data_IF_945110726601
#
_entry.id   IF_945110726601
#
_cell.length_a   1.000
_cell.length_b   1.000
_cell.length_c   1.000
_cell.angle_alpha   90.00
_cell.angle_beta   90.00
_cell.angle_gamma   90.00
#
_symmetry.space_group_name_H-M   'P 1'
#
loop_
_entity.id
_entity.type
_entity.pdbx_description
1 polymer ?
#
# COMPACT_ATOMS: atom_id res chain seq x y z
N UNK A 1 -20.88 32.27 25.11
CA UNK A 1 -21.29 30.67 25.64
C UNK A 1 -21.96 29.71 24.15
N UNK A 2 -20.90 29.56 23.58
CA UNK A 2 -21.22 29.11 22.29
C UNK A 2 -22.02 27.11 22.42
N UNK A 3 -23.50 27.26 22.37
CA UNK A 3 -24.07 25.87 22.43
C UNK A 3 -23.43 25.37 21.17
N UNK A 4 -22.75 24.54 21.75
CA UNK A 4 -22.44 23.27 20.71
C UNK A 4 -23.38 22.37 20.59
N UNK A 5 -24.23 22.20 19.51
CA UNK A 5 -25.24 21.01 19.62
C UNK A 5 -24.88 19.69 19.56
N UNK A 6 -23.39 19.55 19.10
CA UNK A 6 -22.61 17.68 19.03
C UNK A 6 -22.48 17.64 20.84
N UNK A 7 -22.03 18.42 21.63
CA UNK A 7 -21.95 18.46 22.80
C UNK A 7 -22.80 17.75 23.51
N UNK A 8 -24.18 19.24 23.23
CA UNK A 8 -25.04 18.65 24.03
C UNK A 8 -25.85 17.30 23.61
N UNK A 9 -25.93 16.94 22.36
CA UNK A 9 -26.44 15.64 21.87
C UNK A 9 -25.14 14.46 22.61
N UNK A 10 -23.93 14.61 22.86
CA UNK A 10 -23.30 13.45 23.26
C UNK A 10 -23.51 13.44 24.72
N UNK A 11 -23.60 14.34 25.67
CA UNK A 11 -23.98 14.52 26.81
C UNK A 11 -25.50 13.90 27.64
N UNK A 12 -26.36 14.28 26.46
CA UNK A 12 -27.37 13.08 26.31
C UNK A 12 -27.71 11.46 25.88
N UNK A 13 -26.70 11.68 24.95
CA UNK A 13 -26.19 9.82 25.27
C UNK A 13 -26.02 9.79 26.37
N UNK A 14 -25.09 9.38 26.75
CA UNK A 14 -23.91 9.21 27.90
C UNK A 14 -25.32 9.52 29.07
N UNK A 15 -25.96 10.14 29.07
CA UNK A 15 -27.22 10.23 30.26
C UNK A 15 -28.01 8.83 30.21
N UNK A 16 -28.21 8.16 29.17
CA UNK A 16 -28.91 6.82 28.76
C UNK A 16 -28.19 5.31 29.04
N UNK A 17 -26.62 6.31 28.62
CA UNK A 17 -25.52 4.94 28.95
C UNK A 17 -24.31 5.25 29.32
N UNK A 18 -24.03 5.34 30.80
CA UNK A 18 -23.20 5.56 31.65
C UNK A 18 -21.89 5.41 31.15
N UNK A 19 -21.96 3.93 30.94
CA UNK A 19 -20.57 2.94 30.80
C UNK A 19 -20.35 2.93 29.37
N UNK A 20 -20.79 4.00 28.43
CA UNK A 20 -19.80 4.10 27.15
C UNK A 20 -18.67 5.09 27.03
N UNK A 21 -17.44 4.41 27.44
CA UNK A 21 -16.17 4.71 27.55
C UNK A 21 -15.79 5.63 25.93
N UNK A 22 -16.16 5.20 24.89
CA UNK A 22 -15.63 5.60 23.81
C UNK A 22 -16.69 7.01 23.64
N UNK A 23 -17.95 7.08 23.56
CA UNK A 23 -18.60 8.50 23.67
C UNK A 23 -17.94 9.67 24.42
N UNK A 24 -17.77 8.50 25.69
CA UNK A 24 -16.93 9.60 26.73
C UNK A 24 -15.53 10.53 26.33
N UNK A 25 -14.79 9.61 26.02
CA UNK A 25 -13.71 9.83 25.80
C UNK A 25 -13.68 11.08 24.23
N UNK A 26 -14.59 10.23 23.87
CA UNK A 26 -14.75 12.00 22.60
C UNK A 26 -15.48 13.01 22.94
N UNK A 27 -16.06 13.16 23.80
CA UNK A 27 -16.62 13.94 24.17
C UNK A 27 -15.84 14.98 25.32
N UNK A 28 -14.72 14.52 25.67
CA UNK A 28 -14.01 15.01 26.87
C UNK A 28 -12.91 16.06 25.62
N UNK A 29 -12.57 15.10 24.86
CA UNK A 29 -11.71 15.88 23.30
C UNK A 29 -12.11 17.25 22.61
N UNK A 30 -13.94 17.03 22.46
CA UNK A 30 -14.51 18.29 22.54
C UNK A 30 -15.29 19.07 23.02
N UNK A 31 -15.04 19.05 24.22
CA UNK A 31 -14.92 19.79 25.48
C UNK A 31 -13.66 20.56 25.44
N UNK A 32 -12.55 20.09 25.44
CA UNK A 32 -11.12 19.95 25.29
C UNK A 32 -11.16 21.40 24.25
N UNK A 33 -11.44 21.03 23.10
CA UNK A 33 -11.65 21.91 22.02
C UNK A 33 -12.41 23.30 21.62
N UNK A 34 -13.23 22.97 22.97
CA UNK A 34 -14.13 24.33 23.10
C UNK A 34 -13.61 24.76 24.22
N UNK A 35 -12.56 24.39 24.94
CA UNK A 35 -12.10 25.95 26.27
C UNK A 35 -12.53 25.08 27.32
N UNK A 36 -13.44 24.11 27.43
CA UNK A 36 -14.11 23.41 28.77
C UNK A 36 -13.08 22.41 29.43
N UNK A 37 -12.16 23.50 29.90
CA UNK A 37 -10.97 22.22 30.26
C UNK A 37 -11.71 21.66 31.46
N UNK A 38 -12.03 22.01 32.49
CA UNK A 38 -12.59 21.58 33.37
C UNK A 38 -13.21 20.02 33.37
N UNK A 39 -14.47 20.41 32.64
CA UNK A 39 -15.54 19.40 32.24
C UNK A 39 -15.00 18.51 30.99
N UNK A 40 -13.70 18.58 30.53
CA UNK A 40 -12.93 17.66 29.66
C UNK A 40 -12.12 16.94 30.67
N UNK A 41 -11.19 17.88 31.83
CA UNK A 41 -10.87 16.70 32.80
C UNK A 41 -11.66 15.82 33.63
N UNK A 42 -13.24 16.49 33.61
CA UNK A 42 -13.94 15.25 34.47
C UNK A 42 -14.16 14.14 33.89
N UNK A 43 -14.21 14.34 32.38
CA UNK A 43 -15.31 13.12 31.72
C UNK A 43 -14.17 12.35 31.42
N UNK A 44 -12.56 12.60 31.02
CA UNK A 44 -11.39 11.81 30.85
C UNK A 44 -11.24 11.13 32.32
N UNK A 45 -10.86 11.94 33.44
CA UNK A 45 -10.62 10.88 34.70
C UNK A 45 -11.86 9.74 34.91
N UNK A 46 -13.25 9.92 34.42
CA UNK A 46 -14.07 9.30 34.50
C UNK A 46 -13.99 8.10 34.41
N UNK A 47 -13.32 7.71 32.71
CA UNK A 47 -12.76 6.79 31.49
C UNK A 47 -11.70 6.20 32.35
N UNK A 48 -10.78 6.63 33.14
CA UNK A 48 -9.14 6.32 33.22
C UNK A 48 -9.41 5.78 35.36
N UNK A 49 -10.64 6.05 35.75
CA UNK A 49 -11.21 5.45 36.97
C UNK A 49 -11.93 3.77 36.80
N UNK A 50 -12.46 3.75 35.01
CA UNK A 50 -12.79 2.33 34.71
C UNK A 50 -11.60 1.51 33.73
N UNK A 51 -10.88 2.36 33.23
CA UNK A 51 -9.84 2.13 32.15
C UNK A 51 -8.57 2.59 32.13
N UNK A 52 -7.76 2.34 33.36
CA UNK A 52 -6.46 3.00 33.44
C UNK A 52 -5.65 2.93 32.60
N UNK A 53 -5.64 1.90 31.44
CA UNK A 53 -4.74 2.02 30.81
C UNK A 53 -5.37 2.50 29.09
N UNK A 54 -6.59 3.09 29.49
CA UNK A 54 -6.62 4.20 28.18
C UNK A 54 -5.87 5.17 27.53
N UNK A 55 -5.12 4.70 26.74
CA UNK A 55 -4.26 6.15 25.94
C UNK A 55 -4.46 7.32 25.73
N UNK A 56 -5.45 7.51 24.69
CA UNK A 56 -6.48 8.52 24.73
C UNK A 56 -7.25 9.14 25.86
N UNK A 57 -7.71 8.23 26.77
CA UNK A 57 -8.24 9.17 28.13
C UNK A 57 -6.76 9.87 28.56
N UNK A 58 -5.59 9.30 29.14
CA UNK A 58 -4.62 9.97 29.68
C UNK A 58 -4.17 11.22 28.92
N UNK A 59 -3.85 11.02 27.29
CA UNK A 59 -3.57 12.08 27.22
C UNK A 59 -4.48 13.36 27.37
N UNK A 60 -5.64 13.04 27.35
CA UNK A 60 -7.13 14.70 26.86
C UNK A 60 -6.58 14.66 28.90
N UNK A 61 -6.61 13.76 29.88
CA UNK A 61 -6.66 14.22 31.29
C UNK A 61 -5.03 15.14 31.26
N UNK A 62 -4.15 14.89 31.40
CA UNK A 62 -2.80 15.50 30.92
C UNK A 62 -3.09 16.81 30.14
N UNK A 63 -3.62 17.00 29.10
CA UNK A 63 -3.56 18.22 28.54
C UNK A 63 -4.61 19.39 28.59
N UNK A 64 -6.07 18.51 29.51
CA UNK A 64 -6.97 19.05 30.53
C UNK A 64 -6.08 19.86 31.86
N UNK A 65 -5.29 18.66 32.49
CA UNK A 65 -5.13 19.11 33.90
C UNK A 65 -4.05 20.44 33.73
N UNK A 66 -3.34 20.19 32.52
CA UNK A 66 -2.28 21.01 32.52
C UNK A 66 -2.87 22.88 32.59
N UNK A 67 -4.13 22.58 31.67
CA UNK A 67 -4.82 24.17 30.96
C UNK A 67 -5.32 24.61 32.31
N UNK A 68 -5.81 23.62 33.12
CA UNK A 68 -6.75 23.84 34.57
C UNK A 68 -5.44 24.23 35.60
N UNK A 69 -4.37 24.06 35.36
CA UNK A 69 -3.15 24.66 36.23
C UNK A 69 -2.39 23.65 37.43
N UNK A 70 -3.19 22.04 36.83
CA UNK A 70 -2.55 20.63 37.70
C UNK A 70 -1.50 20.09 37.08
N UNK A 71 0.07 20.65 37.22
CA UNK A 71 1.06 20.57 36.45
C UNK A 71 1.24 19.30 37.19
N UNK A 72 1.07 18.86 38.43
CA UNK A 72 1.56 17.38 38.86
C UNK A 72 0.69 16.10 38.42
N UNK A 73 -0.74 16.20 38.68
CA UNK A 73 -1.22 15.84 37.62
C UNK A 73 -1.58 15.48 35.86
N UNK A 74 -1.00 16.49 35.43
CA UNK A 74 -0.64 16.76 34.25
C UNK A 74 0.75 15.50 33.63
N UNK A 75 1.78 15.88 34.61
CA UNK A 75 2.98 15.21 34.28
C UNK A 75 2.61 14.01 34.89
N UNK A 76 1.93 13.71 35.70
CA UNK A 76 1.52 12.34 36.32
C UNK A 76 0.80 11.07 35.01
N UNK A 77 0.00 11.95 34.34
CA UNK A 77 -0.90 11.43 33.15
C UNK A 77 0.18 11.11 31.85
N UNK A 78 0.80 12.45 31.28
CA UNK A 78 1.95 12.08 30.20
C UNK A 78 2.53 10.98 30.51
N UNK A 79 3.18 10.97 31.42
CA UNK A 79 4.33 10.06 32.10
C UNK A 79 3.27 8.46 31.76
N UNK A 80 2.60 8.25 32.14
CA UNK A 80 1.47 7.07 32.14
C UNK A 80 1.16 6.51 30.41
N UNK A 81 0.29 7.85 30.20
CA UNK A 81 0.23 7.63 28.70
C UNK A 81 1.48 7.34 27.60
N UNK A 82 2.79 8.13 27.78
CA UNK A 82 3.96 7.60 27.06
C UNK A 82 4.87 6.57 27.25
N UNK A 83 4.76 5.81 28.93
CA UNK A 83 4.53 4.63 29.33
C UNK A 83 4.00 3.74 28.39
N UNK A 84 2.53 3.97 28.36
CA UNK A 84 1.89 2.59 27.21
C UNK A 84 1.78 2.95 26.41
N UNK A 85 2.06 3.81 25.70
CA UNK A 85 2.65 4.08 24.06
C UNK A 85 3.49 5.07 23.82
N UNK A 86 5.12 5.09 23.29
CA UNK A 86 5.91 5.51 23.88
C UNK A 86 5.34 7.17 22.28
N UNK A 87 4.62 6.62 21.42
CA UNK A 87 3.92 7.13 19.90
C UNK A 87 3.54 8.80 20.85
N UNK A 88 2.68 8.40 21.46
CA UNK A 88 1.54 9.06 22.79
C UNK A 88 2.22 10.13 23.54
N UNK A 89 3.54 10.83 23.33
CA UNK A 89 3.94 11.47 23.91
C UNK A 89 3.73 12.94 24.14
N UNK A 90 2.86 13.64 25.27
CA UNK A 90 2.26 14.98 25.43
C UNK A 90 3.10 15.76 25.43
N UNK A 91 3.37 16.60 24.42
CA UNK A 91 4.22 18.28 24.87
C UNK A 91 4.18 18.72 26.31
N UNK A 92 5.20 19.50 26.81
CA UNK A 92 5.10 19.90 27.96
C UNK A 92 5.31 21.02 28.38
N UNK A 93 5.05 21.90 27.34
CA UNK A 93 4.68 23.19 27.65
C UNK A 93 3.89 23.78 26.71
N UNK A 94 2.78 24.77 27.32
CA UNK A 94 1.38 25.45 26.10
C UNK A 94 1.96 26.01 25.18
N UNK A 95 3.24 26.78 25.26
CA UNK A 95 4.11 27.61 24.31
C UNK A 95 4.15 26.56 23.25
N UNK A 96 4.70 25.40 23.72
CA UNK A 96 5.40 24.44 22.25
C UNK A 96 3.76 23.79 21.71
N UNK A 97 3.08 23.83 22.34
CA UNK A 97 1.31 23.78 21.64
C UNK A 97 1.17 24.99 20.87
N UNK A 98 1.38 26.47 21.40
CA UNK A 98 0.57 27.59 20.38
C UNK A 98 1.49 27.65 19.05
N UNK A 99 3.10 27.43 19.48
CA UNK A 99 3.76 27.20 18.31
C UNK A 99 3.47 26.64 17.57
N UNK A 100 2.94 25.47 17.99
CA UNK A 100 3.19 24.08 16.78
C UNK A 100 1.47 24.74 15.92
N UNK A 101 0.72 25.73 16.89
CA UNK A 101 -0.32 25.82 16.05
C UNK A 101 0.21 27.24 15.17
N UNK A 102 0.66 28.31 16.40
CA UNK A 102 0.91 29.29 15.21
C UNK A 102 2.05 29.14 14.09
N UNK A 103 2.91 28.07 14.29
CA UNK A 103 3.81 27.71 12.67
C UNK A 103 3.37 26.34 12.32
N UNK A 104 2.24 26.04 12.53
CA UNK A 104 1.26 25.45 11.87
C UNK A 104 0.69 25.77 10.18
N UNK A 105 1.63 25.37 9.39
CA UNK A 105 2.32 24.67 8.33
C UNK A 105 3.49 23.89 8.57
N UNK A 106 4.21 22.66 9.13
CA UNK A 106 4.32 22.34 9.03
C UNK A 106 3.83 21.03 8.64
N UNK A 107 3.86 21.03 7.36
CA UNK A 107 3.63 19.93 6.46
C UNK A 107 4.51 18.69 7.28
N UNK A 108 3.51 18.04 8.04
CA UNK A 108 4.07 16.81 8.77
C UNK A 108 3.97 15.68 7.21
N UNK A 109 5.01 15.50 7.29
CA UNK A 109 4.89 14.86 5.37
C UNK A 109 4.67 13.52 6.13
N UNK A 110 3.31 13.29 5.89
CA UNK A 110 2.74 11.90 5.67
C UNK A 110 4.18 10.85 5.45
N UNK A 111 4.51 10.07 6.43
CA UNK A 111 5.59 8.62 6.41
C UNK A 111 4.69 8.01 5.53
N UNK A 112 3.90 7.73 4.58
CA UNK A 112 3.37 7.59 3.54
C UNK A 112 4.01 7.26 2.85
N UNK A 113 4.35 5.97 3.06
CA UNK A 113 5.46 4.88 1.81
C UNK A 113 7.34 5.53 1.87
N UNK A 114 7.62 4.48 1.32
CA UNK A 114 9.47 4.58 1.97
C UNK A 114 9.72 4.95 0.25
N UNK A 115 10.15 6.44 0.24
CA UNK A 115 11.21 6.53 -0.90
C UNK A 115 12.42 5.65 -0.78
N UNK A 116 12.51 4.51 -1.42
CA UNK A 116 13.66 4.02 -1.87
C UNK A 116 14.21 4.17 -3.41
N UNK A 117 16.12 4.06 -3.06
CA UNK A 117 16.32 4.02 -4.41
C UNK A 117 16.32 2.54 -5.10
N UNK A 118 15.96 2.40 -6.11
CA UNK A 118 15.82 1.38 -7.27
C UNK A 118 16.97 0.48 -7.14
N UNK A 119 17.39 -0.06 -6.13
CA UNK A 119 18.41 -0.86 -6.68
C UNK A 119 18.44 -1.91 -7.68
N UNK A 120 17.24 -2.60 -8.43
CA UNK A 120 17.50 -3.39 -9.41
C UNK A 120 17.00 -2.93 -11.12
N UNK A 121 17.44 -3.50 -12.04
CA UNK A 121 16.81 -3.39 -12.98
C UNK A 121 16.03 -4.07 -13.99
N UNK A 122 14.95 -4.30 -15.04
CA UNK A 122 14.22 -4.83 -15.83
C UNK A 122 15.24 -6.15 -15.98
N UNK A 123 16.81 -6.18 -16.02
CA UNK A 123 17.76 -7.54 -16.42
C UNK A 123 17.50 -7.90 -15.18
N UNK A 124 17.07 -7.83 -14.39
CA UNK A 124 17.07 -8.43 -12.87
C UNK A 124 16.27 -9.69 -12.70
N UNK A 125 14.52 -9.05 -13.29
CA UNK A 125 13.29 -9.48 -13.47
C UNK A 125 13.54 -10.54 -14.41
N UNK A 126 13.37 -11.92 -14.15
CA UNK A 126 13.12 -12.72 -14.72
C UNK A 126 12.02 -13.10 -15.89
N UNK A 127 12.16 -13.71 -17.14
CA UNK A 127 11.22 -13.83 -18.10
C UNK A 127 10.26 -12.27 -18.39
N UNK A 128 9.06 -12.21 -18.24
CA UNK A 128 8.15 -11.14 -18.49
C UNK A 128 8.58 -11.20 -20.34
N UNK A 129 9.08 -10.90 -21.16
CA UNK A 129 9.53 -10.72 -22.64
C UNK A 129 8.78 -9.50 -22.71
N UNK A 130 7.18 -9.81 -22.81
CA UNK A 130 6.28 -9.32 -23.11
C UNK A 130 6.10 -7.62 -22.69
N UNK A 131 5.54 -8.01 -21.36
CA UNK A 131 5.74 -7.22 -20.55
C UNK A 131 7.14 -6.06 -20.42
N UNK A 132 7.85 -6.35 -20.58
CA UNK A 132 9.13 -5.67 -21.04
C UNK A 132 9.48 -5.09 -22.20
N UNK A 133 8.63 -5.45 -23.30
CA UNK A 133 8.81 -4.77 -24.73
C UNK A 133 7.87 -3.59 -24.61
N UNK A 134 6.88 -4.06 -23.98
CA UNK A 134 5.90 -3.24 -23.50
C UNK A 134 5.70 -2.07 -22.77
N UNK A 135 6.77 -2.37 -21.86
CA UNK A 135 7.52 -0.80 -21.27
C UNK A 135 8.42 -0.29 -21.83
N UNK A 136 9.30 -1.24 -22.57
CA UNK A 136 10.43 -0.28 -23.59
C UNK A 136 9.51 0.66 -24.43
N UNK A 137 8.92 -0.11 -24.82
CA UNK A 137 8.56 0.87 -26.47
C UNK A 137 6.91 2.01 -25.50
N UNK A 138 6.48 1.66 -24.73
CA UNK A 138 5.64 2.57 -24.02
C UNK A 138 6.24 3.98 -23.08
N UNK A 139 6.94 3.63 -22.40
CA UNK A 139 7.90 4.65 -21.40
C UNK A 139 9.53 4.46 -21.78
N UNK A 140 10.24 3.75 -21.74
CA UNK A 140 11.42 3.90 -21.81
C UNK A 140 12.09 4.48 -23.01
N UNK A 141 11.72 4.49 -24.01
CA UNK A 141 12.37 4.50 -25.48
C UNK A 141 11.62 6.19 -25.52
N UNK A 142 10.19 6.16 -25.42
CA UNK A 142 10.40 7.87 -25.05
C UNK A 142 10.72 8.70 -24.53
N UNK A 143 11.29 8.37 -23.01
CA UNK A 143 12.01 9.16 -22.06
C UNK A 143 13.33 9.22 -22.91
N UNK A 144 14.06 8.51 -22.96
CA UNK A 144 15.61 8.17 -23.78
C UNK A 144 15.33 8.78 -24.81
N UNK A 145 14.53 9.75 -25.47
CA UNK A 145 14.61 10.17 -26.95
C UNK A 145 13.77 11.33 -26.71
N UNK A 146 13.74 12.28 -25.97
CA UNK A 146 12.87 13.28 -26.19
C UNK A 146 12.41 14.43 -26.74
N UNK A 147 13.43 14.41 -28.34
CA UNK A 147 13.21 15.13 -29.31
C UNK A 147 12.10 14.69 -30.13
N UNK A 148 12.69 13.03 -30.15
CA UNK A 148 11.61 12.15 -31.20
C UNK A 148 10.49 12.20 -30.52
N UNK A 149 10.05 12.30 -29.15
CA UNK A 149 9.15 12.66 -28.51
C UNK A 149 7.95 13.57 -28.64
N UNK A 150 8.54 14.58 -28.94
CA UNK A 150 8.38 15.95 -29.10
C UNK A 150 7.93 15.77 -30.64
N UNK A 151 8.66 15.65 -31.39
CA UNK A 151 8.70 15.66 -33.22
C UNK A 151 7.09 14.59 -33.38
N UNK A 152 7.00 13.67 -32.65
CA UNK A 152 5.75 13.05 -32.69
C UNK A 152 4.40 13.35 -32.19
N UNK A 153 4.96 14.81 -31.39
CA UNK A 153 3.53 14.84 -30.34
C UNK A 153 2.98 13.76 -29.16
N UNK A 154 3.92 12.97 -28.77
CA UNK A 154 3.88 11.87 -27.82
C UNK A 154 3.92 12.15 -26.44
N UNK A 155 2.72 12.78 -25.84
CA UNK A 155 2.74 12.53 -24.45
C UNK A 155 3.09 11.63 -23.60
N UNK A 156 3.77 11.79 -22.70
CA UNK A 156 4.11 10.96 -21.52
C UNK A 156 3.05 11.16 -20.09
N UNK A 157 2.28 11.74 -20.21
CA UNK A 157 0.89 12.08 -18.99
C UNK A 157 0.04 10.92 -19.46
N UNK A 158 -0.66 10.85 -18.19
CA UNK A 158 -1.46 9.36 -18.01
C UNK A 158 -0.08 8.12 -16.88
N UNK A 159 -0.69 7.02 -16.29
CA UNK A 159 -0.46 6.38 -15.87
C UNK A 159 -0.29 4.96 -16.83
N UNK A 160 0.11 4.12 -15.85
CA UNK A 160 0.30 2.88 -16.45
C UNK A 160 -0.22 1.67 -15.07
N UNK A 161 -1.00 1.23 -15.73
CA UNK A 161 -1.53 -0.08 -14.88
C UNK A 161 -1.39 -1.50 -15.38
N UNK A 162 -0.59 -2.00 -14.25
CA UNK A 162 0.22 -3.14 -13.76
C UNK A 162 -0.95 -4.39 -13.19
N UNK A 163 -1.39 -5.43 -14.19
CA UNK A 163 -2.95 -6.08 -13.58
C UNK A 163 -2.49 -7.80 -14.02
N UNK A 164 -2.91 -8.48 -13.09
CA UNK A 164 -3.27 -9.86 -13.38
C UNK A 164 -2.40 -10.62 -11.90
N UNK A 165 -2.44 -12.21 -12.01
CA UNK A 165 -2.25 -12.67 -10.83
C UNK A 165 -1.69 -12.39 -9.69
N UNK A 166 -2.00 -12.44 -8.16
CA UNK A 166 -1.34 -12.05 -6.85
C UNK A 166 -0.04 -13.46 -7.15
N UNK A 167 1.44 -12.48 -6.84
CA UNK A 167 2.42 -13.20 -6.72
C UNK A 167 3.10 -13.38 -7.79
N UNK A 168 2.59 -12.96 -8.66
CA UNK A 168 3.55 -12.66 -9.99
C UNK A 168 4.42 -11.45 -10.64
N UNK A 169 4.87 -10.67 -9.86
CA UNK A 169 5.82 -9.84 -9.38
C UNK A 169 5.52 -8.33 -9.93
N UNK A 170 4.20 -8.09 -10.17
CA UNK A 170 4.26 -6.77 -10.77
C UNK A 170 4.77 -5.61 -9.86
N UNK A 171 5.33 -5.55 -8.53
CA UNK A 171 5.79 -4.54 -7.49
C UNK A 171 6.80 -4.48 -7.68
N UNK A 172 7.70 -5.69 -8.39
CA UNK A 172 8.85 -6.32 -8.92
C UNK A 172 9.04 -5.42 -10.24
N UNK A 173 8.45 -5.61 -10.94
CA UNK A 173 7.90 -5.08 -12.34
C UNK A 173 8.45 -3.20 -12.24
N UNK A 174 7.52 -2.76 -11.19
CA UNK A 174 7.29 -1.28 -10.98
C UNK A 174 8.46 -0.76 -10.68
N UNK A 175 9.62 -1.64 -9.29
CA UNK A 175 10.67 -1.24 -8.86
C UNK A 175 11.59 -1.38 -10.38
N UNK A 176 11.77 -2.24 -10.94
CA UNK A 176 12.88 -2.68 -11.94
C UNK A 176 12.73 -1.59 -13.16
N UNK A 177 11.51 -0.55 -13.35
CA UNK A 177 11.01 0.42 -14.05
C UNK A 177 11.37 1.20 -13.44
N UNK A 178 11.81 1.50 -12.32
CA UNK A 178 12.40 2.98 -11.54
C UNK A 178 14.28 3.08 -11.45
N UNK A 179 14.38 1.62 -11.72
CA UNK A 179 16.07 1.75 -11.37
C UNK A 179 16.10 1.72 -12.85
N UNK A 180 15.57 1.26 -14.04
CA UNK A 180 15.87 1.47 -15.28
C UNK A 180 15.68 3.11 -15.92
N UNK A 181 15.24 3.57 -15.27
CA UNK A 181 14.49 5.22 -14.84
C UNK A 181 15.82 6.12 -14.16
N UNK A 182 16.64 4.93 -13.30
CA UNK A 182 17.16 6.46 -12.14
C UNK A 182 16.21 7.15 -11.70
N UNK A 183 14.92 6.67 -11.65
CA UNK A 183 14.01 7.43 -10.43
C UNK A 183 14.08 6.90 -8.88
N UNK A 184 13.76 7.42 -8.53
CA UNK A 184 13.10 7.38 -7.08
C UNK A 184 11.86 6.67 -7.06
N UNK A 185 12.01 5.43 -6.32
CA UNK A 185 10.61 4.66 -6.32
C UNK A 185 9.67 5.20 -5.03
N UNK A 186 8.67 5.04 -4.93
CA UNK A 186 7.72 5.84 -4.14
C UNK A 186 6.24 4.70 -4.29
N UNK A 187 6.47 3.89 -3.06
CA UNK A 187 5.87 2.79 -3.11
C UNK A 187 4.52 3.25 -1.80
N UNK A 188 3.35 3.60 -2.55
CA UNK A 188 1.82 3.42 -1.79
C UNK A 188 0.97 2.84 -1.41
N UNK A 189 0.76 2.16 -0.29
CA UNK A 189 -0.75 1.33 -0.25
C UNK A 189 -1.46 1.94 0.02
N UNK A 190 -3.01 1.89 -0.94
CA UNK A 190 -4.22 3.04 -0.69
C UNK A 190 -4.91 2.35 0.42
N UNK A 191 -4.64 0.88 1.05
CA UNK A 191 -5.02 0.91 2.76
C UNK A 191 -4.30 2.31 3.34
N UNK A 192 -3.28 2.39 3.18
CA UNK A 192 -2.53 3.29 4.20
C UNK A 192 -2.83 4.73 3.96
N UNK A 193 -3.66 5.05 2.45
CA UNK A 193 -4.51 6.31 1.86
C UNK A 193 -5.48 6.31 3.04
N UNK A 194 -6.25 5.15 3.22
CA UNK A 194 -7.44 5.08 3.40
C UNK A 194 -7.75 5.02 5.35
N UNK A 195 -7.03 4.50 5.54
CA UNK A 195 -6.82 4.03 7.52
C UNK A 195 -6.35 5.37 7.83
N UNK A 196 -6.04 6.16 7.42
CA UNK A 196 -5.14 7.88 8.04
C UNK A 196 -6.00 8.85 8.27
N UNK A 197 -7.37 8.51 8.90
CA UNK A 197 -8.40 9.57 9.20
C UNK A 197 -9.55 9.80 8.06
N UNK A 198 -10.52 9.37 8.34
CA UNK A 198 -12.06 10.18 7.35
C UNK A 198 -11.81 11.55 7.42
N UNK A 199 -11.36 12.52 6.39
CA UNK A 199 -11.41 13.75 5.96
C UNK A 199 -10.04 14.59 5.63
N UNK A 200 -9.04 13.34 5.91
CA UNK A 200 -7.47 14.08 5.78
C UNK A 200 -7.15 13.29 3.91
N UNK A 201 -7.56 12.63 3.48
CA UNK A 201 -6.86 11.63 2.46
C UNK A 201 -7.03 11.85 1.45
N UNK A 202 -7.44 13.05 0.89
CA UNK A 202 -7.34 14.26 -0.54
C UNK A 202 -6.02 14.88 0.00
N UNK A 203 -6.00 15.60 1.61
CA UNK A 203 -4.33 16.30 1.61
C UNK A 203 -3.57 15.47 1.40
N UNK A 204 -3.39 13.90 2.09
CA UNK A 204 -2.36 13.46 2.21
C UNK A 204 -2.13 12.61 0.44
N UNK A 205 -2.77 12.41 -0.04
CA UNK A 205 -2.69 12.49 -1.51
C UNK A 205 -2.01 13.62 -2.32
N UNK A 206 -2.54 14.96 -2.01
CA UNK A 206 -1.64 15.81 -2.59
C UNK A 206 -0.62 15.99 -2.51
N UNK A 207 -0.11 16.00 -0.77
CA UNK A 207 1.07 16.14 -0.11
C UNK A 207 2.16 14.72 -1.03
N UNK A 208 1.87 13.06 -1.35
CA UNK A 208 2.24 12.45 -1.86
C UNK A 208 2.56 12.53 -3.14
N UNK A 209 1.96 13.31 -4.23
CA UNK A 209 2.10 13.90 -5.11
C UNK A 209 3.57 14.95 -5.64
N UNK A 210 3.19 15.98 -4.40
CA UNK A 210 4.31 16.70 -3.92
C UNK A 210 5.45 16.69 -3.72
N UNK A 211 5.47 15.29 -2.80
CA UNK A 211 6.84 14.98 -2.65
C UNK A 211 7.25 14.41 -3.62
N UNK A 212 6.55 13.63 -4.41
CA UNK A 212 7.23 12.70 -5.82
C UNK A 212 7.65 13.92 -6.66
N UNK A 213 6.94 15.36 -6.67
CA UNK A 213 7.51 16.46 -7.71
C UNK A 213 8.73 16.83 -7.07
N UNK A 214 8.83 16.88 -5.89
CA UNK A 214 10.35 17.54 -5.04
C UNK A 214 11.29 16.53 -5.31
N UNK A 215 11.29 15.04 -5.69
CA UNK A 215 12.10 14.32 -5.73
C UNK A 215 12.18 13.38 -6.88
N UNK A 216 11.84 14.51 -8.26
CA UNK A 216 12.07 13.70 -9.86
C UNK A 216 13.13 13.75 -9.99
N UNK A 217 13.68 12.71 -11.00
CA UNK A 217 12.90 12.31 -11.52
C UNK A 217 12.06 10.84 -10.54
N UNK A 218 10.92 10.66 -10.52
CA UNK A 218 9.75 9.98 -9.08
C UNK A 218 9.34 8.93 -9.89
N UNK A 219 9.23 7.73 -9.71
CA UNK A 219 8.19 6.91 -10.03
C UNK A 219 7.07 6.20 -8.99
N UNK A 220 6.11 6.69 -8.57
CA UNK A 220 4.77 6.76 -7.78
C UNK A 220 4.44 5.58 -8.33
N UNK A 221 4.16 4.47 -7.43
CA UNK A 221 3.40 2.79 -7.13
C UNK A 221 2.06 3.07 -6.42
N UNK A 222 0.64 2.40 -6.90
CA UNK A 222 -0.24 2.58 -6.27
C UNK A 222 -0.34 1.08 -6.20
N UNK A 223 0.00 0.05 -5.21
CA UNK A 223 -0.42 -1.40 -5.02
C UNK A 223 -1.51 -0.98 -4.74
N UNK A 224 -2.31 -2.20 -5.41
CA UNK A 224 -4.00 -2.81 -5.23
C UNK A 224 -4.87 -1.65 -5.18
N UNK A 225 -4.62 -0.85 -6.28
CA UNK A 225 -5.79 0.08 -6.72
C UNK A 225 -7.21 -0.03 -6.94
N UNK A 226 -7.87 -1.70 -6.98
CA UNK A 226 -8.81 -1.80 -7.27
C UNK A 226 -9.72 -2.20 -5.82
N UNK A 227 -8.73 -1.89 -4.57
CA UNK A 227 -9.34 -1.40 -3.55
C UNK A 227 -10.54 0.02 -3.13
N UNK A 228 -9.76 0.68 -4.18
CA UNK A 228 -10.79 1.52 -4.47
C UNK A 228 -12.15 1.13 -5.16
N UNK A 229 -12.28 0.20 -5.68
CA UNK A 229 -13.41 0.15 -6.61
C UNK A 229 -14.18 -0.41 -5.48
N UNK A 230 -13.81 -1.96 -5.14
CA UNK A 230 -14.77 -3.19 -4.10
C UNK A 230 -15.73 -1.94 -3.17
N UNK A 231 -14.82 -0.91 -2.43
CA UNK A 231 -15.32 -0.35 -1.15
C UNK A 231 -16.96 0.18 -1.59
N UNK A 232 -17.16 0.88 -2.79
CA UNK A 232 -17.98 1.09 -3.36
C UNK A 232 -19.66 0.49 -3.63
N UNK A 233 -19.29 -0.45 -4.21
CA UNK A 233 -20.57 -1.72 -4.23
C UNK A 233 -21.02 -2.19 -2.35
N UNK A 234 -20.23 -2.24 -1.55
CA UNK A 234 -20.59 -2.77 -0.04
C UNK A 234 -20.72 -1.53 0.73
N UNK A 235 -20.42 -0.94 0.88
CA UNK A 235 -21.02 0.96 1.37
C UNK A 235 -22.01 1.46 1.37
N UNK A 236 -23.25 1.05 1.81
CA UNK A 236 -24.05 1.66 1.87
C UNK A 236 -24.15 3.56 2.52
N UNK A 237 -23.13 3.87 3.53
CA UNK A 237 -23.09 4.51 3.95
C UNK A 237 -21.41 5.50 3.75
N UNK A 238 -20.26 4.90 3.67
CA UNK A 238 -19.26 5.01 3.48
C UNK A 238 -18.71 5.44 2.19
N UNK A 239 -19.06 5.68 1.09
CA UNK A 239 -19.09 6.19 -0.23
C UNK A 239 -18.11 7.93 -0.81
N UNK A 240 -18.50 8.86 0.47
CA UNK A 240 -18.02 9.80 0.39
C UNK A 240 -16.54 10.59 0.15
N UNK A 241 -15.65 9.31 1.10
CA UNK A 241 -14.39 9.34 1.56
C UNK A 241 -13.58 9.12 0.34
N UNK A 242 -14.26 8.09 -0.23
CA UNK A 242 -13.95 7.05 -1.32
C UNK A 242 -13.70 7.56 -2.54
N UNK A 243 -14.85 8.36 -3.03
CA UNK A 243 -14.91 9.39 -4.45
C UNK A 243 -13.82 10.59 -3.74
N UNK A 244 -13.77 11.11 -2.96
CA UNK A 244 -12.89 12.18 -2.52
C UNK A 244 -11.81 11.36 -2.88
N UNK A 245 -10.63 10.55 -2.59
CA UNK A 245 -9.49 9.49 -3.28
C UNK A 245 -9.81 9.53 -4.53
N UNK A 246 -10.57 8.99 -5.37
CA UNK A 246 -11.00 8.65 -6.77
C UNK A 246 -10.56 10.04 -7.62
N UNK A 247 -11.27 10.87 -6.55
CA UNK A 247 -11.66 12.25 -7.59
C UNK A 247 -9.99 12.95 -7.54
N UNK A 248 -9.55 13.05 -6.56
CA UNK A 248 -8.34 13.28 -6.19
C UNK A 248 -7.03 13.05 -6.78
N UNK A 249 -7.20 12.03 -7.37
CA UNK A 249 -6.36 11.10 -8.02
C UNK A 249 -6.55 11.11 -9.58
N UNK A 250 -7.51 11.51 -9.90
CA UNK A 250 -7.96 12.00 -10.92
C UNK A 250 -7.40 13.32 -11.87
N UNK A 251 -7.98 14.16 -10.48
CA UNK A 251 -7.29 15.61 -10.69
C UNK A 251 -5.69 15.85 -10.58
N UNK A 252 -5.14 15.14 -10.17
CA UNK A 252 -3.67 14.68 -10.34
C UNK A 252 -2.79 14.05 -11.33
N UNK A 253 -3.63 13.23 -11.80
CA UNK A 253 -3.54 12.62 -13.20
C UNK A 253 -3.66 13.76 -14.23
N UNK A 254 -4.88 13.92 -14.19
CA UNK A 254 -5.24 15.23 -15.62
C UNK A 254 -4.46 15.86 -16.12
N UNK A 255 -3.75 16.45 -14.55
CA UNK A 255 -2.61 17.44 -14.22
C UNK A 255 -2.74 19.21 -14.81
N UNK A 256 -4.43 19.02 -14.67
CA UNK A 256 -5.26 20.42 -14.91
C UNK A 256 -4.60 21.56 -14.63
N UNK A 257 -3.67 21.38 -12.87
CA UNK A 257 -3.06 22.73 -12.27
C UNK A 257 -2.06 22.79 -11.68
N UNK A 258 -1.25 21.35 -11.95
CA UNK A 258 0.45 20.86 -11.98
C UNK A 258 0.88 20.14 -13.06
N UNK A 259 2.35 20.64 -12.77
CA UNK A 259 3.29 20.05 -13.84
C UNK A 259 3.98 18.64 -13.45
N UNK A 260 3.71 17.46 -14.15
CA UNK A 260 3.69 16.31 -13.61
C UNK A 260 5.27 15.72 -14.77
N UNK A 261 6.00 16.81 -15.21
CA UNK A 261 6.98 16.06 -15.89
C UNK A 261 8.17 16.00 -14.82
N UNK A 262 8.71 14.22 -15.26
CA UNK A 262 9.14 13.97 -14.19
C UNK A 262 9.10 12.95 -12.88
N UNK A 263 7.39 12.85 -13.00
CA UNK A 263 6.43 11.78 -12.08
C UNK A 263 5.87 11.10 -12.99
N UNK A 264 6.53 9.52 -12.62
CA UNK A 264 5.85 8.49 -13.35
C UNK A 264 4.40 7.73 -13.06
N UNK A 265 3.91 7.48 -13.02
CA UNK A 265 2.43 6.93 -12.02
C UNK A 265 2.43 5.61 -12.91
N UNK A 266 2.47 4.44 -11.60
CA UNK A 266 2.23 3.30 -11.94
C UNK A 266 0.88 2.98 -10.99
N UNK A 267 0.29 1.78 -11.54
CA UNK A 267 -0.45 1.29 -10.80
C UNK A 267 -0.76 -0.08 -10.62
N UNK A 268 -0.44 -0.69 -10.05
CA UNK A 268 -0.96 -2.90 -10.04
C UNK A 268 -2.24 -3.06 -9.31
N UNK A 269 -3.15 -3.95 -9.67
CA UNK A 269 -4.35 -4.28 -9.70
C UNK A 269 -4.44 -5.80 -9.39
N UNK A 270 -4.83 -6.72 -8.48
CA UNK A 270 -5.28 -8.35 -8.57
C UNK A 270 -6.61 -8.34 -9.36
N UNK A 271 -7.08 -7.46 -9.38
CA UNK A 271 -8.82 -7.43 -9.81
C UNK A 271 -9.09 -6.32 -10.35
N UNK A 272 -8.42 -6.34 -11.92
CA UNK A 272 -8.63 -5.17 -12.88
C UNK A 272 -10.55 -4.64 -13.76
N UNK A 273 -10.97 -5.80 -13.02
CA UNK A 273 -12.48 -5.54 -13.24
C UNK A 273 -13.30 -4.79 -12.01
N UNK A 274 -12.75 -4.77 -10.66
CA UNK A 274 -13.34 -4.07 -9.78
C UNK A 274 -12.77 -2.36 -9.62
N UNK A 275 -11.87 -1.69 -10.70
CA UNK A 275 -11.56 -0.29 -10.74
C UNK A 275 -12.35 0.51 -11.23
N UNK A 276 -12.39 1.38 -10.88
CA UNK A 276 -13.42 2.48 -11.73
C UNK A 276 -12.77 2.78 -12.69
N UNK A 277 -13.76 2.57 -13.52
CA UNK A 277 -13.80 2.83 -15.36
C UNK A 277 -13.33 4.37 -15.61
N UNK A 278 -13.67 5.41 -14.80
CA UNK A 278 -12.94 6.60 -14.85
C UNK A 278 -11.49 6.81 -14.87
N UNK A 279 -10.61 5.89 -13.95
CA UNK A 279 -9.78 5.58 -13.99
C UNK A 279 -8.64 5.20 -15.41
N UNK A 280 -9.12 4.19 -16.13
CA UNK A 280 -8.69 3.69 -16.96
C UNK A 280 -9.03 4.79 -18.20
N UNK A 281 -9.71 5.89 -18.63
CA UNK A 281 -10.25 6.83 -19.27
C UNK A 281 -8.18 7.57 -20.04
N UNK A 282 -8.69 7.76 -21.44
CA UNK A 282 -7.48 7.92 -21.92
C UNK A 282 -7.03 9.48 -20.82
N UNK A 283 -5.40 9.28 -20.92
CA UNK A 283 -4.57 10.53 -20.14
C UNK A 283 -4.60 10.09 -19.03
N UNK A 284 -5.28 9.06 -18.10
CA UNK A 284 -4.97 8.84 -16.66
C UNK A 284 -4.66 6.82 -16.59
N UNK A 285 -4.71 6.29 -16.54
CA UNK A 285 -4.43 4.46 -16.52
C UNK A 285 -4.68 4.26 -18.10
N UNK A 286 -4.64 4.94 -18.76
CA UNK A 286 -4.87 4.99 -20.25
C UNK A 286 -4.15 3.51 -21.18
N UNK A 287 -2.88 2.71 -20.13
CA UNK A 287 -1.91 2.08 -20.54
C UNK A 287 -2.27 1.03 -19.69
N UNK A 288 -2.27 -0.39 -19.95
CA UNK A 288 -3.03 -1.42 -19.29
C UNK A 288 -1.70 -2.66 -20.01
N UNK A 289 -1.74 -3.06 -18.98
CA UNK A 289 -0.11 -4.50 -19.15
C UNK A 289 -0.39 -5.30 -18.26
N UNK A 290 -0.93 -6.82 -18.99
CA UNK A 290 -1.41 -8.08 -18.21
C UNK A 290 0.20 -8.63 -17.44
N UNK A 291 0.36 -8.78 -16.68
CA UNK A 291 1.52 -9.66 -16.33
C UNK A 291 0.62 -11.17 -15.55
N UNK A 292 1.94 -12.02 -16.75
CA UNK A 292 1.11 -13.66 -16.80
C UNK A 292 1.76 -13.91 -15.54
N UNK A 293 1.34 -15.64 -15.14
CA UNK A 293 2.38 -16.28 -14.54
C UNK A 293 3.40 -16.89 -15.12
N UNK A 294 4.95 -16.85 -14.85
CA UNK A 294 6.20 -17.19 -15.37
C UNK A 294 6.24 -18.62 -16.36
N UNK A 295 6.55 -18.19 -17.59
CA UNK A 295 6.74 -19.29 -18.19
C UNK A 295 7.83 -20.15 -17.55
N UNK A 296 8.09 -20.75 -18.15
CA UNK A 296 9.35 -22.57 -17.85
C UNK A 296 10.59 -21.66 -17.89
N UNK A 297 11.30 -20.87 -18.78
CA UNK A 297 12.45 -20.11 -18.94
C UNK A 297 12.10 -19.27 -17.56
N UNK A 298 11.46 -18.50 -17.62
CA UNK A 298 11.05 -17.55 -16.22
C UNK A 298 11.40 -18.51 -14.48
N UNK A 299 10.48 -19.16 -15.01
CA UNK A 299 10.53 -20.16 -13.10
C UNK A 299 11.78 -20.66 -13.55
N UNK A 300 12.86 -21.01 -14.15
CA UNK A 300 14.17 -21.52 -14.02
C UNK A 300 15.06 -20.16 -13.24
N UNK A 301 14.78 -19.14 -13.53
CA UNK A 301 15.27 -17.93 -13.50
C UNK A 301 14.94 -17.56 -12.00
N UNK A 302 13.70 -17.68 -11.54
CA UNK A 302 13.11 -16.80 -10.74
C UNK A 302 13.42 -18.19 -9.37
N UNK A 303 13.75 -19.54 -9.74
CA UNK A 303 14.02 -20.57 -9.01
C UNK A 303 15.66 -20.13 -8.63
N UNK A 304 16.57 -19.63 -9.65
CA UNK A 304 18.03 -19.22 -9.34
C UNK A 304 18.11 -17.78 -8.60
N UNK A 305 17.64 -17.54 -8.89
CA UNK A 305 17.12 -16.12 -7.76
C UNK A 305 17.09 -16.50 -6.54
N UNK A 306 15.97 -17.35 -6.42
CA UNK A 306 16.35 -17.38 -4.70
C UNK A 306 16.81 -18.54 -3.57
N UNK A 307 17.45 -19.45 -4.91
CA UNK A 307 18.38 -20.33 -4.51
C UNK A 307 20.28 -19.71 -4.31
N UNK A 308 20.37 -18.50 -5.40
CA UNK A 308 21.45 -17.28 -5.46
C UNK A 308 21.77 -17.22 -3.46
N UNK A 309 23.60 -17.84 -3.46
CA UNK A 309 23.89 -17.64 -1.98
C UNK A 309 23.50 -18.47 -1.02
N UNK A 310 22.79 -19.26 -1.40
CA UNK A 310 22.34 -20.46 -0.37
C UNK A 310 23.37 -21.97 -0.45
N UNK A 311 23.52 -22.69 0.51
CA UNK A 311 24.15 -23.97 0.37
C UNK A 311 23.43 -24.94 -0.55
N UNK A 312 23.94 -25.29 -1.54
CA UNK A 312 23.19 -26.13 -2.59
C UNK A 312 24.42 -27.10 -3.23
N UNK A 313 22.81 -28.62 -2.90
CA UNK A 313 24.36 -29.81 -4.14
C UNK A 313 23.25 -30.35 -5.03
N UNK A 314 24.26 -29.81 -6.39
CA UNK A 314 23.66 -30.65 -7.65
C UNK A 314 22.04 -30.17 -8.32
N UNK A 315 21.75 -29.21 -8.17
CA UNK A 315 19.88 -28.88 -8.34
C UNK A 315 20.20 -28.25 -9.98
N UNK A 316 19.06 -29.39 -10.54
CA UNK A 316 18.38 -29.64 -12.49
C UNK A 316 17.35 -28.22 -11.73
N UNK A 317 17.63 -27.04 -12.26
CA UNK A 317 16.79 -26.24 -12.17
C UNK A 317 16.04 -26.06 -13.08
N UNK A 318 16.09 -26.64 -14.46
CA UNK A 318 15.32 -27.13 -15.54
C UNK A 318 14.21 -28.19 -15.59
N UNK A 319 14.48 -29.26 -14.48
CA UNK A 319 13.83 -29.97 -13.99
C UNK A 319 12.35 -29.42 -13.44
N UNK A 320 13.33 -28.59 -12.18
CA UNK A 320 12.73 -28.39 -11.14
C UNK A 320 11.25 -26.92 -11.73
N UNK A 321 11.48 -26.12 -13.13
CA UNK A 321 10.63 -25.33 -13.61
C UNK A 321 9.97 -26.06 -14.70
N UNK A 322 10.16 -27.53 -15.07
CA UNK A 322 8.69 -28.04 -15.45
C UNK A 322 7.98 -28.66 -14.33
N UNK A 323 8.49 -29.37 -13.25
CA UNK A 323 7.36 -29.63 -12.38
C UNK A 323 6.32 -28.26 -11.46
N UNK A 324 7.05 -27.41 -12.00
CA UNK A 324 6.54 -25.81 -10.96
C UNK A 324 5.49 -24.96 -12.06
N UNK A 325 4.93 -25.87 -13.08
CA UNK A 325 4.40 -25.28 -14.22
C UNK A 325 3.21 -24.84 -13.28
N UNK A 326 2.28 -23.67 -13.59
CA UNK A 326 0.99 -23.06 -13.15
C UNK A 326 1.61 -22.39 -12.03
N UNK A 327 2.44 -22.44 -11.21
CA UNK A 327 3.18 -21.24 -10.12
C UNK A 327 3.51 -20.05 -9.82
N UNK A 328 2.71 -19.44 -9.40
CA UNK A 328 3.28 -17.82 -9.42
C UNK A 328 4.80 -17.70 -9.18
N UNK A 329 5.03 -16.47 -8.88
CA UNK A 329 6.56 -16.01 -8.61
C UNK A 329 6.74 -16.65 -6.93
N UNK A 330 5.79 -15.88 -6.29
CA UNK A 330 5.20 -15.89 -4.94
C UNK A 330 5.84 -17.61 -4.38
N UNK A 331 5.10 -18.81 -5.00
CA UNK A 331 5.02 -19.91 -4.60
C UNK A 331 5.91 -20.51 -5.03
N UNK A 332 6.98 -19.98 -6.05
CA UNK A 332 8.83 -20.29 -6.44
C UNK A 332 9.31 -19.97 -5.08
N UNK A 333 9.25 -18.70 -4.85
CA UNK A 333 9.79 -18.65 -3.21
C UNK A 333 9.85 -19.18 -2.06
N UNK A 334 8.01 -19.38 -2.02
CA UNK A 334 7.43 -20.23 -1.07
C UNK A 334 8.74 -21.92 -0.94
N UNK A 335 8.53 -22.37 -1.98
CA UNK A 335 9.40 -23.60 -2.43
C UNK A 335 10.88 -23.49 -1.97
N UNK A 336 11.71 -22.52 -2.62
CA UNK A 336 13.06 -22.51 -2.32
C UNK A 336 13.20 -22.15 -0.74
N UNK A 337 12.29 -21.57 0.10
CA UNK A 337 12.10 -21.19 1.00
C UNK A 337 11.90 -22.68 2.26
N UNK A 338 10.66 -23.27 1.81
CA UNK A 338 10.80 -24.49 2.84
C UNK A 338 11.73 -25.25 2.38
N UNK A 339 12.30 -25.63 1.19
CA UNK A 339 13.50 -26.50 1.19
C UNK A 339 14.48 -26.27 1.88
N UNK A 340 14.76 -24.54 2.11
CA UNK A 340 16.09 -24.43 2.81
C UNK A 340 15.32 -24.20 4.19
N UNK A 341 14.52 -24.86 4.87
CA UNK A 341 14.37 -25.27 6.23
C UNK A 341 14.52 -26.17 6.71
N UNK A 342 14.26 -27.49 5.35
CA UNK A 342 14.56 -28.50 5.95
C UNK A 342 15.51 -28.95 5.78
N UNK A 343 16.32 -28.67 4.77
CA UNK A 343 17.87 -28.67 4.83
C UNK A 343 19.06 -28.34 6.19
N UNK A 344 18.49 -27.14 6.78
CA UNK A 344 18.45 -26.27 7.98
C UNK A 344 18.45 -27.22 8.97
N UNK A 345 17.49 -27.57 8.85
CA UNK A 345 16.70 -28.56 10.53
C UNK A 345 17.55 -29.79 10.28
N UNK A 346 17.84 -30.44 8.66
CA UNK A 346 19.09 -31.47 8.89
C UNK A 346 20.47 -31.32 9.36
N UNK A 347 20.78 -29.79 9.31
CA UNK A 347 22.27 -29.62 9.56
C UNK A 347 22.13 -29.42 11.54
N UNK A 348 21.21 -28.95 11.77
CA UNK A 348 20.68 -28.96 13.13
C UNK A 348 20.82 -29.76 13.96
N UNK A 349 20.66 -30.88 13.28
CA UNK A 349 20.46 -32.38 13.65
C UNK A 349 21.74 -33.43 13.19
N UNK A 350 22.23 -32.94 12.45
CA UNK A 350 23.31 -33.44 12.25
C UNK A 350 24.63 -32.92 12.79
N UNK A 351 24.45 -31.46 13.08
CA UNK A 351 25.75 -31.17 13.38
C UNK A 351 26.40 -30.61 12.58
N UNK A 352 26.60 -30.28 11.62
CA UNK A 352 27.19 -30.13 10.31
C UNK A 352 26.25 -29.72 8.94
N UNK A 353 26.68 -28.36 8.44
CA UNK A 353 25.99 -27.81 7.54
C UNK A 353 25.43 -29.06 6.40
N UNK A 354 24.31 -28.98 6.06
CA UNK A 354 24.04 -29.78 4.86
C UNK A 354 22.93 -29.15 4.12
N UNK A 355 23.23 -28.56 2.63
CA UNK A 355 22.90 -28.64 1.58
C UNK A 355 22.14 -28.60 1.38
N UNK A 356 21.14 -27.68 0.85
CA UNK A 356 19.67 -28.07 -0.07
C UNK A 356 19.97 -29.30 -1.24
N UNK A 357 19.18 -30.10 -1.67
CA UNK A 357 18.86 -31.21 -2.38
C UNK A 357 17.84 -30.58 -3.50
N UNK A 358 18.50 -31.39 -4.15
CA UNK A 358 17.36 -31.56 -5.63
C UNK A 358 16.01 -32.48 -5.06
N UNK A 359 16.22 -33.33 -3.99
CA UNK A 359 14.74 -34.01 -3.50
C UNK A 359 14.11 -32.60 -2.18
N UNK A 360 14.75 -32.12 -1.40
CA UNK A 360 14.35 -30.73 -0.65
C UNK A 360 13.25 -30.10 -1.26
N UNK A 361 14.01 -29.09 -2.25
CA UNK A 361 12.92 -28.55 -3.19
C UNK A 361 11.44 -29.55 -4.53
N UNK A 362 11.87 -30.95 -4.67
CA UNK A 362 11.02 -31.66 -5.17
C UNK A 362 9.65 -31.96 -4.47
N UNK A 363 10.24 -32.41 -3.20
CA UNK A 363 9.06 -32.96 -2.28
C UNK A 363 8.08 -31.01 -1.15
N UNK A 364 9.27 -30.12 -1.59
CA UNK A 364 9.04 -28.54 -1.36
C UNK A 364 7.70 -28.43 -2.47
N UNK A 365 8.03 -28.42 -3.89
CA UNK A 365 6.80 -28.27 -4.96
C UNK A 365 5.80 -28.85 -4.86
N UNK A 366 5.78 -30.32 -4.02
CA UNK A 366 4.56 -31.15 -4.52
C UNK A 366 3.45 -30.93 -3.25
N UNK A 367 4.25 -29.86 -2.16
CA UNK A 367 3.42 -30.14 -0.60
C UNK A 367 2.94 -28.12 -1.45
N UNK A 368 3.47 -27.45 -1.61
CA UNK A 368 3.35 -26.40 -1.93
C UNK A 368 2.17 -26.45 -3.30
N UNK A 369 0.77 -25.71 -2.67
CA UNK A 369 -0.32 -25.59 -3.90
C UNK A 369 -0.09 -24.32 -5.06
N UNK A 370 -0.41 -24.33 -6.13
CA UNK A 370 -0.37 -23.45 -6.53
C UNK A 370 -1.36 -22.17 -6.21
N UNK A 371 -1.17 -20.94 -5.96
CA UNK A 371 -1.90 -19.74 -5.18
C UNK A 371 -2.79 -19.02 -6.52
N UNK A 372 -2.30 -19.43 -7.28
CA UNK A 372 -3.64 -18.60 -8.80
C UNK A 372 -4.55 -19.20 -9.07
N UNK A 373 -5.01 -20.33 -8.58
CA UNK A 373 -5.90 -21.29 -9.25
C UNK A 373 -7.46 -20.41 -9.25
N UNK A 374 -7.72 -19.74 -8.22
CA UNK A 374 -9.29 -19.24 -7.88
C UNK A 374 -9.19 -17.62 -8.74
N UNK A 375 -8.04 -16.99 -9.14
CA UNK A 375 -7.96 -15.99 -9.71
C UNK A 375 -8.21 -16.38 -11.31
N UNK A 376 -7.50 -17.24 -11.52
CA UNK A 376 -7.80 -17.94 -13.06
C UNK A 376 -9.00 -18.31 -13.09
N UNK A 377 -10.16 -18.84 -12.05
CA UNK A 377 -11.51 -19.44 -12.33
C UNK A 377 -12.32 -17.92 -12.84
N UNK A 378 -11.78 -16.86 -11.84
CA UNK A 378 -12.53 -15.93 -12.20
C UNK A 378 -12.01 -14.97 -13.04
N UNK A 379 -10.94 -14.88 -13.48
CA UNK A 379 -10.63 -14.14 -14.51
C UNK A 379 -10.72 -14.91 -16.03
N UNK A 380 -11.43 -15.92 -15.78
CA UNK A 380 -11.68 -17.04 -17.10
C UNK A 380 -13.32 -16.00 -17.25
N UNK A 381 -14.39 -16.28 -16.39
CA UNK A 381 -15.33 -15.65 -16.43
C UNK A 381 -15.72 -14.33 -16.76
N UNK A 382 -14.63 -13.63 -16.51
CA UNK A 382 -14.63 -12.28 -17.36
C UNK A 382 -14.13 -12.08 -18.39
N UNK A 383 -12.95 -12.74 -19.01
CA UNK A 383 -12.69 -12.76 -20.41
C UNK A 383 -13.64 -13.43 -21.18
N UNK A 384 -14.99 -14.45 -20.83
CA UNK A 384 -15.50 -14.83 -21.47
C UNK A 384 -17.29 -14.31 -21.31
N UNK A 385 -17.50 -13.57 -20.33
CA UNK A 385 -18.82 -12.86 -20.49
C UNK A 385 -18.79 -11.28 -20.46
N UNK A 386 -17.55 -10.69 -19.93
CA UNK A 386 -17.40 -9.37 -19.28
C UNK A 386 -16.23 -8.92 -20.37
N UNK A 387 -16.08 -9.42 -21.46
CA UNK A 387 -14.96 -8.68 -22.38
C UNK A 387 -15.59 -7.83 -23.71
N UNK A 388 -16.84 -7.59 -23.57
CA UNK A 388 -17.29 -6.37 -24.86
C UNK A 388 -16.54 -5.40 -25.39
N UNK A 389 -15.70 -4.96 -24.59
CA UNK A 389 -14.21 -3.73 -24.99
C UNK A 389 -13.19 -4.42 -25.52
N UNK A 390 -13.29 -5.89 -25.45
CA UNK A 390 -11.46 -6.22 -25.68
C UNK A 390 -10.66 -6.25 -24.85
N UNK A 391 -11.13 -5.34 -23.51
CA UNK A 391 -10.00 -5.21 -22.64
C UNK A 391 -9.03 -6.51 -22.17
N UNK A 392 -9.43 -7.44 -22.43
CA UNK A 392 -9.72 -8.92 -21.87
C UNK A 392 -8.98 -9.94 -22.66
N UNK A 393 -8.42 -9.30 -24.26
CA UNK A 393 -8.36 -10.51 -24.96
C UNK A 393 -6.78 -11.21 -24.97
N UNK A 394 -5.98 -10.44 -24.21
CA UNK A 394 -4.89 -10.81 -24.27
C UNK A 394 -4.90 -12.46 -23.65
N UNK A 395 -5.74 -11.86 -22.00
CA UNK A 395 -5.89 -12.59 -21.02
C UNK A 395 -6.82 -14.02 -21.51
N UNK A 396 -7.71 -14.02 -22.60
CA UNK A 396 -8.56 -14.42 -23.41
C UNK A 396 -7.72 -15.55 -24.21
N UNK A 397 -6.52 -15.13 -24.49
CA UNK A 397 -5.96 -15.92 -25.66
C UNK A 397 -4.49 -16.61 -24.95
N UNK A 398 -4.45 -16.13 -23.63
CA UNK A 398 -3.55 -17.08 -23.11
C UNK A 398 -4.26 -18.31 -22.50
N UNK A 399 -5.45 -17.68 -21.78
CA UNK A 399 -6.35 -18.95 -21.30
C UNK A 399 -6.56 -20.12 -22.16
N UNK A 400 -6.91 -19.77 -23.95
CA UNK A 400 -7.22 -20.48 -24.93
C UNK A 400 -5.60 -21.36 -25.19
N UNK A 401 -4.28 -20.85 -24.68
CA UNK A 401 -3.39 -21.41 -25.09
C UNK A 401 -3.01 -22.61 -24.20
N UNK A 402 -3.63 -22.26 -22.98
CA UNK A 402 -2.90 -23.33 -21.83
C UNK A 402 -4.17 -24.43 -21.45
N UNK A 403 -5.39 -24.20 -22.30
CA UNK A 403 -6.79 -25.42 -22.97
C UNK A 403 -6.25 -26.50 -23.87
N UNK A 404 -5.38 -26.05 -24.55
CA UNK A 404 -4.21 -27.27 -25.24
C UNK A 404 -3.37 -27.76 -24.79
#
# INVERSE_FOLDING_TARGET
MTHDPVIEALLGALAGDAGNHPVRVHLANLLLEAGRTAEALEQATTVLAAQPDNVEALRVAATAARAVGDEAKATAYARLATALDPAAAVPDTADEILDRWATSDPVVEPDIGTIRAAGITLADVGGLAEVKKRLELSFLKPLRNPELRLRFGKSLRGGLLLWGPPGCGKTLVARALAGELGASFYEIGLSDVLDMWIGSSERNLRAIFDTARRNRPCLLFFDEIDALGQKRSQLRGGGSALRGVVNQILAELDGASTDNDGVFVLAASNHPWDIDSALLRPGRFDRTVLVLPPDTDAREAILRFHLRGRPTDRIDLAKLAKLTDGRSGADLALICEQATEVAMDGSLTAGRLEPITQRHLEDAARAVRPSIGEWMETARNYALYGNDTGAYDELAAYLKKRRR
#
